data_IF_276690682377
#
_entry.id   IF_276690682377
#
_cell.length_a   1.000
_cell.length_b   1.000
_cell.length_c   1.000
_cell.angle_alpha   90.00
_cell.angle_beta   90.00
_cell.angle_gamma   90.00
#
_symmetry.space_group_name_H-M   'P 1'
#
loop_
_entity.id
_entity.type
_entity.pdbx_description
1 polymer ?
#
# COMPACT_ATOMS: atom_id res chain seq x y z
N UNK A 1 39.84 -30.38 -35.42
CA UNK A 1 40.51 -29.79 -34.12
C UNK A 1 40.51 -28.49 -34.46
N UNK A 2 39.37 -27.34 -34.10
CA UNK A 2 39.24 -27.21 -32.55
C UNK A 2 37.57 -26.73 -32.88
N UNK A 3 36.81 -27.46 -31.87
CA UNK A 3 35.68 -26.77 -31.86
C UNK A 3 35.70 -25.92 -30.55
N UNK A 4 36.07 -24.23 -30.52
CA UNK A 4 35.66 -23.83 -29.40
C UNK A 4 34.39 -23.33 -29.28
N UNK A 5 34.02 -24.42 -28.03
CA UNK A 5 32.68 -24.42 -27.46
C UNK A 5 32.71 -23.05 -26.22
N UNK A 6 32.00 -21.94 -26.88
CA UNK A 6 32.09 -20.69 -25.98
C UNK A 6 30.19 -20.78 -25.21
N UNK A 7 30.02 -20.82 -24.05
CA UNK A 7 29.28 -21.20 -23.27
C UNK A 7 28.00 -20.18 -23.63
N UNK A 8 26.75 -20.78 -23.81
CA UNK A 8 25.48 -20.60 -24.20
C UNK A 8 24.55 -19.57 -22.70
N UNK A 9 25.40 -18.40 -22.66
CA UNK A 9 24.93 -17.73 -21.05
C UNK A 9 24.83 -16.24 -22.08
N UNK A 10 24.75 -15.71 -23.18
CA UNK A 10 24.95 -14.43 -23.26
C UNK A 10 23.82 -14.53 -24.25
N UNK A 11 22.85 -14.73 -23.98
CA UNK A 11 21.57 -14.16 -24.51
C UNK A 11 21.19 -12.69 -23.81
N UNK A 12 21.63 -11.70 -24.73
CA UNK A 12 20.86 -10.17 -24.28
C UNK A 12 19.72 -10.25 -24.00
N UNK A 13 18.69 -10.49 -22.71
CA UNK A 13 17.30 -10.93 -22.77
C UNK A 13 16.80 -9.48 -23.33
N UNK A 14 15.95 -9.20 -23.71
CA UNK A 14 15.39 -7.91 -23.85
C UNK A 14 14.36 -7.64 -23.30
N UNK A 15 14.48 -8.05 -21.95
CA UNK A 15 13.75 -7.95 -20.61
C UNK A 15 14.62 -6.80 -20.02
N UNK A 16 14.10 -5.74 -19.78
CA UNK A 16 14.30 -4.22 -19.59
C UNK A 16 13.85 -4.96 -18.10
N UNK A 17 14.85 -4.88 -16.91
CA UNK A 17 14.88 -4.74 -15.53
C UNK A 17 13.44 -4.38 -15.42
N UNK A 18 11.79 -4.47 -15.53
CA UNK A 18 11.34 -4.19 -14.87
C UNK A 18 11.24 -4.00 -13.23
N UNK A 19 11.55 -3.87 -12.41
CA UNK A 19 11.74 -4.22 -11.16
C UNK A 19 10.19 -3.99 -10.42
N UNK A 20 9.74 -4.99 -10.40
CA UNK A 20 8.57 -5.02 -9.69
C UNK A 20 8.35 -4.80 -8.35
N UNK A 21 9.05 -3.48 -7.77
CA UNK A 21 9.17 -3.08 -6.71
C UNK A 21 8.23 -2.13 -6.12
N UNK A 22 6.83 -2.42 -5.98
CA UNK A 22 5.80 -1.70 -5.82
C UNK A 22 5.44 -2.36 -4.30
N UNK A 23 4.70 -1.53 -2.91
CA UNK A 23 4.86 -2.16 -2.13
C UNK A 23 4.55 -1.71 -1.51
N UNK A 24 2.90 -2.15 -0.62
CA UNK A 24 2.08 -1.47 0.61
C UNK A 24 2.80 -0.19 1.74
N UNK A 25 2.44 1.05 1.96
CA UNK A 25 3.33 1.40 2.87
C UNK A 25 2.75 0.49 4.33
N UNK A 26 3.64 0.39 5.33
CA UNK A 26 3.65 0.40 6.75
C UNK A 26 4.35 1.14 7.26
N UNK A 27 3.83 1.21 8.66
CA UNK A 27 4.58 1.75 10.02
C UNK A 27 5.13 0.99 11.14
N UNK A 28 6.66 1.12 11.22
CA UNK A 28 7.08 0.20 12.22
C UNK A 28 6.93 1.21 13.96
N UNK A 29 7.67 0.51 14.59
CA UNK A 29 7.72 0.48 15.78
C UNK A 29 8.59 2.04 16.14
N UNK A 30 9.32 1.79 15.10
CA UNK A 30 9.81 3.67 15.44
C UNK A 30 8.69 4.79 15.37
N UNK A 31 7.61 4.40 14.82
CA UNK A 31 6.71 5.66 15.28
C UNK A 31 6.31 5.92 16.61
N UNK A 32 6.74 7.83 16.35
CA UNK A 32 6.87 8.24 17.74
C UNK A 32 5.28 9.13 17.60
N UNK A 33 4.28 8.81 17.53
CA UNK A 33 2.47 9.08 17.95
C UNK A 33 2.53 10.35 17.34
N UNK A 34 3.42 10.74 16.51
CA UNK A 34 3.48 12.73 15.66
C UNK A 34 2.19 12.61 15.24
N UNK A 35 1.31 12.26 14.81
CA UNK A 35 -0.04 12.31 14.04
C UNK A 35 0.07 12.88 12.68
N UNK A 36 1.15 13.04 11.87
CA UNK A 36 1.65 14.02 11.07
C UNK A 36 1.49 13.53 9.38
N UNK A 37 1.33 12.28 9.58
CA UNK A 37 0.75 10.95 8.23
C UNK A 37 -1.06 10.51 7.89
N UNK A 38 -1.19 11.05 9.42
CA UNK A 38 -2.72 10.51 9.21
C UNK A 38 -3.85 11.61 8.11
N UNK A 39 -3.50 13.04 8.16
CA UNK A 39 -4.32 14.09 7.52
C UNK A 39 -3.75 13.53 5.88
N UNK A 40 -2.49 13.29 5.66
CA UNK A 40 -1.65 13.18 4.36
C UNK A 40 -2.48 12.24 3.63
N UNK A 41 -2.89 11.25 3.89
CA UNK A 41 -3.75 10.01 3.29
C UNK A 41 -4.91 10.18 2.51
N UNK A 42 -4.83 10.05 1.23
CA UNK A 42 -5.96 10.16 0.51
C UNK A 42 -6.86 9.58 0.12
N UNK A 43 -6.62 8.31 0.91
CA UNK A 43 -7.69 7.22 1.05
C UNK A 43 -8.09 6.68 2.83
N UNK A 44 -7.84 7.80 3.73
CA UNK A 44 -8.02 7.72 4.96
C UNK A 44 -7.33 6.26 5.40
N UNK A 45 -6.26 5.91 5.19
CA UNK A 45 -5.68 3.99 5.33
C UNK A 45 -5.18 4.26 6.63
N UNK A 46 -4.64 5.62 7.33
CA UNK A 46 -3.69 5.60 8.27
C UNK A 46 -4.29 6.21 9.61
N UNK A 47 -4.43 5.07 10.96
CA UNK A 47 -5.21 5.66 12.06
C UNK A 47 -4.38 5.32 13.19
N UNK A 48 -4.37 6.20 14.21
CA UNK A 48 -3.59 5.96 15.46
C UNK A 48 -4.17 4.47 16.03
N UNK A 49 -2.95 4.55 17.13
CA UNK A 49 -3.42 2.80 17.63
C UNK A 49 -4.49 2.44 18.56
N UNK A 50 -5.13 1.61 18.25
CA UNK A 50 -6.45 1.02 19.16
C UNK A 50 -7.59 1.82 18.69
N UNK A 51 -7.32 3.40 17.41
CA UNK A 51 -8.60 3.35 16.89
C UNK A 51 -9.24 2.42 15.65
N UNK A 52 -10.41 2.12 15.80
CA UNK A 52 -11.14 1.38 14.61
C UNK A 52 -11.28 1.91 13.55
N UNK A 53 -11.35 1.23 12.33
CA UNK A 53 -11.18 2.29 10.96
C UNK A 53 -12.80 1.68 10.12
N UNK A 54 -13.06 2.60 9.03
CA UNK A 54 -13.80 1.90 8.38
C UNK A 54 -13.87 1.74 6.85
N UNK A 55 -14.16 1.09 6.25
CA UNK A 55 -13.97 1.22 4.41
C UNK A 55 -14.42 2.44 3.70
N UNK A 56 -15.40 3.12 4.48
CA UNK A 56 -15.91 4.68 3.63
C UNK A 56 -15.50 5.44 4.26
N UNK A 57 -14.16 5.30 5.48
CA UNK A 57 -13.36 6.24 5.50
C UNK A 57 -12.25 7.51 4.62
N UNK A 58 -13.06 8.19 4.16
CA UNK A 58 -11.86 8.22 3.09
C UNK A 58 -12.35 8.17 1.69
N UNK A 59 -13.15 7.76 1.51
CA UNK A 59 -13.43 6.80 0.02
C UNK A 59 -14.86 7.09 -0.50
N UNK A 60 -15.34 6.60 -1.39
CA UNK A 60 -16.81 7.30 -1.83
C UNK A 60 -17.69 5.62 -1.83
N UNK A 61 -16.74 4.31 -1.00
CA UNK A 61 -17.81 2.97 -0.56
C UNK A 61 -18.96 3.35 0.39
N UNK A 62 -20.01 2.51 -0.01
CA UNK A 62 -20.88 2.10 0.81
C UNK A 62 -20.99 0.84 1.32
N UNK A 63 -20.93 -0.01 0.24
CA UNK A 63 -20.90 -1.14 0.62
C UNK A 63 -19.31 -1.78 0.21
N UNK A 64 -18.78 -2.79 0.80
CA UNK A 64 -17.18 -3.42 0.38
C UNK A 64 -17.70 -5.20 0.30
N UNK A 65 -17.25 -5.40 -0.82
CA UNK A 65 -17.15 -7.08 -0.81
C UNK A 65 -16.29 -7.54 -0.69
N UNK A 66 -15.82 -8.45 0.07
CA UNK A 66 -14.36 -8.80 0.58
C UNK A 66 -14.25 -9.89 0.03
N UNK A 67 -12.62 -11.04 -0.04
CA UNK A 67 -12.25 -11.48 -0.64
C UNK A 67 -12.97 -13.10 -0.63
N UNK A 68 -13.60 -13.45 0.66
CA UNK A 68 -14.32 -14.29 0.63
C UNK A 68 -15.74 -14.09 0.46
N UNK A 69 -16.08 -13.29 -0.32
CA UNK A 69 -17.66 -12.77 -1.14
C UNK A 69 -18.48 -12.44 -0.39
N UNK A 70 -18.02 -12.13 0.94
CA UNK A 70 -18.94 -11.50 2.17
C UNK A 70 -19.40 -10.29 2.09
N UNK A 71 -20.49 -9.43 1.80
CA UNK A 71 -20.88 -7.76 2.07
C UNK A 71 -20.93 -6.98 2.93
N UNK A 72 -20.15 -6.05 3.20
CA UNK A 72 -20.53 -5.38 4.62
C UNK A 72 -20.80 -3.82 4.23
N UNK A 73 -21.31 -3.12 5.07
CA UNK A 73 -21.44 -1.94 4.94
C UNK A 73 -20.12 -0.78 5.08
N UNK A 74 -20.38 0.21 4.08
CA UNK A 74 -18.73 0.45 4.46
C UNK A 74 -18.20 0.91 5.26
N UNK A 75 -19.26 1.95 6.61
CA UNK A 75 -19.22 2.27 7.88
C UNK A 75 -19.48 1.46 8.78
N UNK A 76 -18.87 0.18 8.89
CA UNK A 76 -19.19 -0.93 9.70
C UNK A 76 -17.71 -0.69 10.36
N UNK A 77 -17.43 -0.70 11.73
CA UNK A 77 -16.38 -0.56 12.40
C UNK A 77 -15.48 -1.98 12.22
N UNK A 78 -14.27 -1.69 11.56
CA UNK A 78 -13.27 -2.40 12.04
C UNK A 78 -12.61 -2.48 13.19
N UNK A 79 -12.13 -3.45 13.87
CA UNK A 79 -10.94 -3.62 15.16
C UNK A 79 -9.72 -3.41 14.26
N UNK A 80 -8.52 -2.15 15.12
CA UNK A 80 -7.60 -1.64 14.72
C UNK A 80 -6.06 -2.88 14.30
N UNK A 81 -5.13 -2.75 13.47
CA UNK A 81 -4.51 -3.62 13.40
C UNK A 81 -3.09 -3.34 14.31
N UNK A 82 -3.32 -2.27 14.97
CA UNK A 82 -2.16 -2.10 16.08
C UNK A 82 -2.83 -1.25 17.05
N UNK A 83 -2.11 -1.83 18.33
CA UNK A 83 -2.54 -0.56 19.44
C UNK A 83 -2.03 0.17 20.24
N UNK A 84 -0.55 0.15 19.33
CA UNK A 84 0.57 0.96 19.78
C UNK A 84 1.00 2.12 19.28
N UNK A 85 1.05 2.31 18.03
CA UNK A 85 1.45 3.42 17.14
C UNK A 85 0.63 3.26 15.99
N UNK A 86 0.76 4.78 15.32
CA UNK A 86 0.06 4.41 13.99
C UNK A 86 -0.17 3.59 13.05
N UNK A 87 -1.13 3.03 12.74
CA UNK A 87 -0.91 1.90 11.95
C UNK A 87 -1.62 2.01 10.38
N UNK A 88 -1.23 1.41 9.33
CA UNK A 88 -1.87 1.53 7.62
C UNK A 88 -2.56 0.76 7.78
N UNK A 89 -3.72 0.09 7.22
CA UNK A 89 -4.68 -0.45 6.26
C UNK A 89 -4.54 -1.00 5.32
N UNK A 90 -3.19 -1.84 5.24
CA UNK A 90 -3.02 -2.80 3.75
C UNK A 90 -3.72 -2.27 2.96
N UNK A 91 -5.22 -2.73 2.68
CA UNK A 91 -6.06 -2.67 1.42
C UNK A 91 -6.81 -1.71 1.20
N UNK A 92 -6.60 -0.61 2.03
CA UNK A 92 -6.62 1.38 1.74
C UNK A 92 -5.76 1.50 1.18
N UNK A 93 -4.32 1.33 1.32
CA UNK A 93 -2.87 1.84 1.04
C UNK A 93 -2.74 1.23 -0.79
N UNK A 94 -2.97 2.50 -1.06
CA UNK A 94 -2.89 2.75 -2.88
C UNK A 94 -1.14 3.36 -3.35
N UNK A 95 -0.41 3.66 -2.13
CA UNK A 95 0.90 3.74 -2.17
C UNK A 95 1.04 5.56 -2.96
N UNK A 96 -0.17 6.27 -2.57
CA UNK A 96 -0.75 7.16 -3.24
C UNK A 96 -1.06 7.47 -4.58
N UNK A 97 -0.59 5.88 -6.01
CA UNK A 97 -0.74 6.13 -6.81
C UNK A 97 -2.06 6.28 -7.20
N UNK A 98 -2.62 7.19 -8.14
CA UNK A 98 -3.75 8.25 -9.21
C UNK A 98 -3.90 9.20 -7.99
N UNK A 99 -3.26 9.60 -7.26
CA UNK A 99 -3.24 10.64 -6.44
C UNK A 99 -2.07 11.61 -6.52
N UNK A 100 -0.87 11.31 -6.19
CA UNK A 100 0.44 12.15 -6.01
C UNK A 100 1.54 11.00 -6.37
N UNK A 101 2.78 11.51 -6.93
CA UNK A 101 4.26 10.67 -7.65
C UNK A 101 4.37 10.01 -6.76
N UNK A 102 4.55 10.00 -5.18
CA UNK A 102 4.72 9.54 -4.17
C UNK A 102 4.12 9.69 -3.20
N UNK A 103 4.65 8.42 -2.37
CA UNK A 103 3.96 8.43 -0.59
C UNK A 103 4.01 9.49 0.45
N UNK A 104 2.92 10.38 0.40
CA UNK A 104 2.74 11.89 1.13
C UNK A 104 3.13 11.40 3.14
N UNK A 105 2.73 9.98 3.24
CA UNK A 105 2.88 9.70 4.63
C UNK A 105 4.52 9.57 5.20
N UNK A 106 5.50 8.72 3.71
CA UNK A 106 6.69 8.77 4.29
C UNK A 106 7.50 10.27 3.62
N UNK A 107 6.97 11.06 3.11
CA UNK A 107 7.73 12.84 2.84
C UNK A 107 7.20 13.69 3.93
N UNK A 108 6.16 13.53 4.79
CA UNK A 108 6.21 13.71 6.08
C UNK A 108 7.03 13.36 7.65
N UNK A 109 7.20 11.80 7.56
CA UNK A 109 7.18 11.25 8.56
C UNK A 109 8.90 11.45 9.13
N UNK A 110 8.99 12.06 10.26
CA UNK A 110 10.01 13.01 11.45
C UNK A 110 11.26 12.08 11.26
N UNK A 111 10.59 11.03 11.47
CA UNK A 111 11.46 9.63 11.92
C UNK A 111 11.85 8.52 10.84
N UNK A 112 11.33 9.00 9.56
CA UNK A 112 11.53 7.97 8.64
C UNK A 112 10.67 6.41 8.77
N UNK A 113 9.65 6.42 9.55
CA UNK A 113 9.11 5.08 10.08
C UNK A 113 7.78 4.40 8.86
N UNK A 114 7.71 4.97 7.83
CA UNK A 114 6.68 5.07 7.12
C UNK A 114 7.53 4.17 6.16
N UNK A 115 7.25 3.27 5.71
CA UNK A 115 8.48 2.05 4.94
C UNK A 115 7.87 1.55 4.08
N UNK A 116 8.42 0.85 2.99
CA UNK A 116 7.63 -0.40 2.22
C UNK A 116 7.30 -1.82 3.15
N UNK A 117 6.49 -2.24 3.33
CA UNK A 117 6.11 -3.47 3.23
C UNK A 117 6.12 -4.52 2.14
N UNK A 118 7.25 -5.62 2.90
CA UNK A 118 7.78 -6.75 2.21
C UNK A 118 7.40 -7.66 1.98
N UNK A 119 6.39 -7.93 2.71
CA UNK A 119 5.08 -8.61 2.36
C UNK A 119 3.45 -8.90 1.67
N UNK A 120 3.25 -7.02 1.72
CA UNK A 120 2.50 -6.56 0.77
C UNK A 120 2.65 -5.68 -0.84
N UNK A 121 3.42 -6.47 -1.56
CA UNK A 121 4.25 -6.20 -2.64
C UNK A 121 2.67 -6.13 -3.83
N UNK A 122 2.09 -5.01 -4.58
CA UNK A 122 1.12 -4.95 -5.13
C UNK A 122 1.15 -4.41 -6.73
N UNK A 123 2.37 -4.06 -7.37
CA UNK A 123 2.38 -3.50 -9.17
C UNK A 123 1.26 -2.35 -9.17
N UNK A 124 1.59 -1.45 -9.56
CA UNK A 124 0.88 0.20 -10.39
C UNK A 124 -0.51 -0.56 -10.49
N UNK A 125 -0.88 -1.77 -11.48
CA UNK A 125 -1.96 -1.95 -12.14
C UNK A 125 -2.91 -2.18 -11.06
N UNK A 126 -2.62 -3.15 -9.64
CA UNK A 126 -3.48 -3.38 -8.83
C UNK A 126 -3.61 -2.20 -7.50
N UNK A 127 -2.95 -1.33 -7.78
CA UNK A 127 -3.01 0.05 -6.88
C UNK A 127 -3.74 0.97 -7.54
N UNK A 128 -3.77 1.14 -8.90
CA UNK A 128 -4.80 2.20 -9.54
C UNK A 128 -6.28 0.99 -9.74
N UNK A 129 -5.85 -0.36 -9.88
CA UNK A 129 -7.37 -1.29 -9.53
C UNK A 129 -8.21 -0.62 -8.21
N UNK A 130 -7.35 -1.04 -6.87
CA UNK A 130 -7.88 -0.60 -5.49
C UNK A 130 -7.82 0.92 -5.80
N UNK A 131 -7.66 2.24 -6.36
CA UNK A 131 -7.97 3.25 -6.19
C UNK A 131 -9.49 3.49 -6.75
N UNK A 132 -9.44 2.68 -7.99
CA UNK A 132 -10.85 2.67 -9.05
C UNK A 132 -11.76 2.28 -8.30
N UNK A 133 -11.78 1.25 -7.21
CA UNK A 133 -12.60 0.72 -6.27
C UNK A 133 -12.79 0.93 -5.18
N UNK A 134 -12.32 1.88 -4.89
CA UNK A 134 -13.02 2.75 -3.57
C UNK A 134 -13.06 4.17 -3.54
N UNK A 135 -12.65 4.92 -5.26
CA UNK A 135 -13.82 6.20 -5.66
C UNK A 135 -14.39 5.95 -6.43
N UNK A 136 -14.77 4.65 -7.07
CA UNK A 136 -15.73 4.74 -8.10
C UNK A 136 -15.51 5.70 -9.57
N UNK A 137 -14.26 5.15 -9.84
CA UNK A 137 -13.67 5.58 -11.00
C UNK A 137 -13.19 4.50 -12.32
#
# INVERSE_FOLDING_TARGET
MTTFLLPLSYMVSTFGFKIIEVMAIMITDECINCGACEPECPNTAIYEGGVEWTWGGGTSLKEVTLEDGTVQDANEKQEPVSDEFYYIVTDKCTECNGFHEEPQCAAVCPVDCCVDDPDHRESEEVLLAKKAMMHGE
#
